data_IF_528273195710
#
_entry.id   IF_528273195710
#
_cell.length_a   1.000
_cell.length_b   1.000
_cell.length_c   1.000
_cell.angle_alpha   90.00
_cell.angle_beta   90.00
_cell.angle_gamma   90.00
#
_symmetry.space_group_name_H-M   'P 1'
#
loop_
_entity.id
_entity.type
_entity.pdbx_description
1 polymer ?
#
# COMPACT_ATOMS: atom_id res chain seq x y z
N UNK A 1 -17.72 -2.03 -47.23
CA UNK A 1 -16.65 -2.80 -47.01
C UNK A 1 -15.73 -2.09 -45.79
N UNK A 2 -15.43 -2.84 -44.81
CA UNK A 2 -15.22 -1.84 -43.43
C UNK A 2 -13.83 -2.86 -43.35
N UNK A 3 -12.83 -2.66 -43.48
CA UNK A 3 -11.28 -3.56 -43.33
C UNK A 3 -11.20 -3.04 -41.50
N UNK A 4 -11.63 -3.83 -40.87
CA UNK A 4 -11.01 -3.34 -39.28
C UNK A 4 -9.54 -4.09 -39.25
N UNK A 5 -8.50 -3.38 -39.15
CA UNK A 5 -7.22 -3.23 -38.87
C UNK A 5 -6.91 -3.78 -37.58
N UNK A 6 -6.85 -5.35 -37.25
CA UNK A 6 -6.35 -5.49 -36.29
C UNK A 6 -4.73 -5.54 -35.72
N UNK A 7 -4.79 -4.32 -34.68
CA UNK A 7 -3.18 -4.30 -34.38
C UNK A 7 -2.92 -5.08 -33.16
N UNK A 8 -1.82 -5.67 -34.05
CA UNK A 8 -1.13 -6.80 -33.64
C UNK A 8 -0.31 -5.55 -32.47
N UNK A 9 -0.51 -6.34 -31.04
CA UNK A 9 0.83 -5.95 -29.85
C UNK A 9 2.24 -6.62 -30.01
N UNK A 10 3.06 -6.37 -30.36
CA UNK A 10 4.09 -7.00 -30.63
C UNK A 10 5.18 -6.46 -29.12
N UNK A 11 4.37 -7.97 -28.40
CA UNK A 11 5.56 -7.59 -26.86
C UNK A 11 6.35 -7.85 -27.00
N UNK A 12 7.20 -7.08 -26.78
CA UNK A 12 8.71 -6.68 -26.48
C UNK A 12 9.27 -7.67 -25.59
N UNK A 13 10.66 -8.02 -25.41
CA UNK A 13 11.03 -9.05 -24.96
C UNK A 13 10.75 -8.96 -23.27
N UNK A 14 10.29 -10.01 -22.83
CA UNK A 14 9.57 -10.08 -21.04
C UNK A 14 10.95 -9.51 -20.33
N UNK A 15 10.74 -8.40 -19.87
CA UNK A 15 12.03 -8.40 -18.71
C UNK A 15 11.93 -9.07 -17.37
N UNK A 16 12.68 -9.56 -17.18
CA UNK A 16 12.76 -9.98 -15.82
C UNK A 16 13.81 -10.26 -14.69
N UNK A 17 14.09 -9.89 -13.78
CA UNK A 17 14.65 -9.04 -13.14
C UNK A 17 14.22 -9.66 -11.08
N UNK A 18 15.85 -9.98 -10.59
CA UNK A 18 15.37 -9.85 -8.94
C UNK A 18 16.11 -8.95 -8.80
N UNK A 19 15.55 -7.88 -7.49
CA UNK A 19 15.78 -6.78 -7.02
C UNK A 19 16.20 -7.58 -5.47
N UNK A 20 17.14 -6.89 -5.02
CA UNK A 20 17.09 -7.37 -3.27
C UNK A 20 16.84 -6.14 -2.92
N UNK A 21 16.23 -6.44 -1.20
CA UNK A 21 15.21 -5.62 -0.47
C UNK A 21 15.40 -6.07 0.99
N UNK A 22 15.19 -4.99 2.31
CA UNK A 22 14.95 -5.32 3.02
C UNK A 22 12.99 -5.32 3.81
N UNK A 23 12.99 -6.07 4.35
CA UNK A 23 11.79 -6.06 5.22
C UNK A 23 11.49 -4.58 5.68
N UNK A 24 10.42 -4.14 5.99
CA UNK A 24 10.02 -2.79 5.84
C UNK A 24 9.32 -3.06 7.57
N UNK A 25 9.26 -4.18 8.17
CA UNK A 25 8.33 -4.22 9.70
C UNK A 25 10.19 -4.00 10.24
N UNK A 26 9.46 -3.81 11.56
CA UNK A 26 10.54 -3.56 12.92
C UNK A 26 10.50 -4.95 13.63
N UNK A 27 10.68 -6.01 12.89
CA UNK A 27 10.74 -7.28 13.94
C UNK A 27 12.42 -7.55 13.64
N UNK A 28 12.79 -8.13 14.75
CA UNK A 28 14.17 -8.38 14.94
C UNK A 28 14.98 -8.97 14.40
N UNK A 29 14.12 -9.61 13.44
CA UNK A 29 14.80 -10.83 12.59
C UNK A 29 15.26 -9.77 10.82
N UNK A 30 14.60 -8.80 10.66
CA UNK A 30 15.28 -7.97 9.49
C UNK A 30 15.99 -8.51 8.11
N UNK A 31 14.68 -9.35 7.93
CA UNK A 31 14.72 -10.21 6.85
C UNK A 31 15.41 -9.75 5.48
N UNK A 32 16.38 -10.07 4.65
CA UNK A 32 16.52 -10.04 3.48
C UNK A 32 15.80 -10.32 2.11
N UNK A 33 15.55 -9.67 1.73
CA UNK A 33 14.28 -10.53 0.35
C UNK A 33 15.05 -10.31 -1.01
N UNK A 34 14.72 -11.28 -1.80
CA UNK A 34 15.04 -11.36 -3.12
C UNK A 34 13.38 -10.98 -4.03
N UNK A 35 12.91 -9.75 -4.61
CA UNK A 35 11.99 -9.62 -5.29
C UNK A 35 11.91 -9.71 -6.23
N UNK A 36 11.11 -11.13 -7.11
CA UNK A 36 11.27 -10.76 -8.46
C UNK A 36 10.05 -10.25 -9.20
N UNK A 37 10.52 -9.42 -10.15
CA UNK A 37 9.89 -8.23 -11.18
C UNK A 37 10.06 -8.94 -12.79
N UNK A 38 9.09 -9.14 -12.97
CA UNK A 38 8.57 -9.56 -14.08
C UNK A 38 7.18 -8.23 -14.99
N UNK A 39 8.04 -7.73 -16.37
CA UNK A 39 7.43 -6.57 -16.83
C UNK A 39 6.68 -5.12 -15.97
N UNK A 40 8.03 -4.83 -14.93
CA UNK A 40 7.94 -3.75 -13.91
C UNK A 40 6.47 -4.55 -12.80
N UNK A 41 6.25 -5.37 -12.75
CA UNK A 41 5.23 -5.83 -11.66
C UNK A 41 5.71 -7.14 -10.76
N UNK A 42 5.75 -6.85 -9.73
CA UNK A 42 6.43 -7.55 -8.83
C UNK A 42 5.62 -8.92 -8.88
N UNK A 43 6.11 -9.57 -8.58
CA UNK A 43 5.67 -11.68 -8.93
C UNK A 43 5.84 -12.18 -7.69
N UNK A 44 6.78 -12.17 -7.16
CA UNK A 44 6.86 -13.25 -6.22
C UNK A 44 8.29 -12.11 -5.01
N UNK A 45 7.33 -12.30 -3.75
CA UNK A 45 8.63 -12.24 -2.74
C UNK A 45 9.20 -13.32 -1.74
N UNK A 46 10.56 -12.94 -1.36
CA UNK A 46 10.93 -14.55 -1.00
C UNK A 46 12.09 -14.29 -0.39
N UNK A 47 12.47 -14.51 0.79
CA UNK A 47 13.73 -14.25 1.79
C UNK A 47 15.27 -14.77 1.06
N UNK A 48 15.91 -14.04 1.62
CA UNK A 48 17.46 -13.91 0.70
C UNK A 48 17.78 -15.06 1.79
N UNK A 49 18.19 -16.39 0.79
CA UNK A 49 18.97 -17.65 1.25
C UNK A 49 20.36 -17.54 2.04
N UNK A 50 21.03 -16.39 1.97
CA UNK A 50 22.19 -15.83 1.61
C UNK A 50 21.87 -14.80 3.12
N UNK A 51 20.86 -14.55 3.57
CA UNK A 51 20.29 -13.49 5.08
C UNK A 51 21.13 -14.28 6.31
N UNK A 52 22.00 -14.32 7.17
CA UNK A 52 22.54 -15.12 8.11
C UNK A 52 21.34 -15.77 9.13
N UNK A 53 20.96 -14.39 9.61
CA UNK A 53 19.76 -15.02 10.77
C UNK A 53 18.46 -15.88 10.19
N UNK A 54 18.04 -15.77 9.14
CA UNK A 54 16.90 -16.49 8.88
C UNK A 54 17.17 -17.13 7.27
N UNK A 55 18.01 -17.60 6.75
CA UNK A 55 18.58 -18.11 5.71
C UNK A 55 17.22 -18.50 4.69
N UNK A 56 16.68 -17.58 4.68
CA UNK A 56 15.69 -17.27 3.74
C UNK A 56 14.65 -17.81 3.73
N UNK A 57 14.14 -17.64 5.27
CA UNK A 57 12.57 -18.13 5.57
C UNK A 57 12.10 -16.75 5.57
N UNK A 58 10.77 -16.24 5.64
CA UNK A 58 10.11 -15.57 5.44
C UNK A 58 9.03 -15.88 6.06
N UNK A 59 8.24 -14.79 7.27
CA UNK A 59 6.61 -14.98 7.32
C UNK A 59 5.76 -14.70 6.57
N UNK A 60 4.38 -15.12 7.07
CA UNK A 60 3.79 -15.43 6.03
C UNK A 60 2.63 -14.18 5.47
N UNK A 61 3.49 -13.02 6.81
CA UNK A 61 2.86 -11.35 6.27
C UNK A 61 3.80 -11.26 5.01
N UNK A 62 4.96 -11.18 4.99
CA UNK A 62 5.72 -10.30 3.69
C UNK A 62 6.02 -11.10 2.59
N UNK A 63 5.67 -12.64 2.53
CA UNK A 63 5.61 -13.55 1.64
C UNK A 63 4.50 -13.65 0.78
N UNK A 64 3.51 -12.74 1.38
CA UNK A 64 1.93 -12.65 0.52
C UNK A 64 2.12 -11.32 0.40
N UNK A 65 2.97 -10.37 -0.31
CA UNK A 65 3.25 -8.28 -0.16
C UNK A 65 2.59 -8.36 -1.41
N UNK A 66 2.97 -9.49 -2.53
CA UNK A 66 2.62 -9.01 -4.17
C UNK A 66 0.95 -9.23 -4.16
N UNK A 67 0.52 -10.18 -3.47
CA UNK A 67 -1.10 -10.43 -3.71
C UNK A 67 -2.05 -9.18 -2.88
N UNK A 68 -1.42 -8.88 -1.63
CA UNK A 68 -1.53 -7.44 -0.54
C UNK A 68 -1.47 -6.26 -1.75
N UNK A 69 -0.61 -5.98 -2.06
CA UNK A 69 -0.12 -5.35 -3.24
C UNK A 69 -1.05 -4.94 -4.72
N UNK A 70 -1.23 -5.83 -5.27
CA UNK A 70 -1.91 -5.88 -6.47
C UNK A 70 -3.56 -6.47 -6.20
N UNK A 71 -4.26 -6.51 -4.97
CA UNK A 71 -5.38 -7.24 -4.40
C UNK A 71 -6.26 -6.39 -5.63
N UNK A 72 -7.55 -6.44 -5.82
CA UNK A 72 -8.48 -5.85 -6.14
C UNK A 72 -9.15 -5.02 -5.47
N UNK A 73 -9.65 -4.90 -4.41
CA UNK A 73 -10.14 -4.75 -3.31
C UNK A 73 -9.08 -3.57 -2.64
N UNK A 74 -7.89 -3.31 -2.77
CA UNK A 74 -6.80 -2.04 -2.54
C UNK A 74 -7.45 -1.00 -2.32
N UNK A 75 -7.62 -0.06 -1.13
CA UNK A 75 -8.21 1.20 -1.26
C UNK A 75 -6.73 1.82 -2.04
N UNK A 76 -7.40 2.42 -2.65
CA UNK A 76 -6.15 3.54 -3.93
C UNK A 76 -6.06 5.08 -3.69
N UNK A 77 -7.12 5.44 -3.27
CA UNK A 77 -7.48 6.78 -3.29
C UNK A 77 -8.13 6.79 -1.51
N UNK A 78 -8.07 8.37 -0.93
CA UNK A 78 -8.78 8.67 0.45
C UNK A 78 -10.22 7.99 0.17
N UNK A 79 -10.59 7.83 0.98
CA UNK A 79 -12.64 7.49 1.20
C UNK A 79 -12.93 7.88 2.52
N UNK A 80 -13.79 9.63 1.95
CA UNK A 80 -14.78 9.60 3.07
C UNK A 80 -15.98 9.24 3.41
N UNK A 81 -16.09 9.17 4.74
CA UNK A 81 -17.36 8.30 4.74
C UNK A 81 -18.85 9.35 4.38
N UNK A 82 -19.43 8.57 3.18
CA UNK A 82 -20.55 9.43 3.18
C UNK A 82 -22.33 9.30 4.06
N UNK A 83 -21.97 8.20 4.81
CA UNK A 83 -23.33 7.86 5.36
C UNK A 83 -23.30 8.01 6.87
N UNK A 84 -23.96 7.44 7.57
CA UNK A 84 -24.09 7.56 9.20
C UNK A 84 -22.92 6.59 9.66
N UNK A 85 -22.55 6.63 10.91
CA UNK A 85 -21.56 5.61 11.29
C UNK A 85 -21.76 4.49 11.49
N UNK A 86 -20.93 3.26 11.13
CA UNK A 86 -21.32 1.76 11.01
C UNK A 86 -21.90 1.04 9.76
N UNK A 87 -22.31 2.39 8.88
CA UNK A 87 -23.08 1.92 7.34
C UNK A 87 -21.95 1.50 6.36
N UNK A 88 -20.94 1.60 6.44
CA UNK A 88 -19.66 0.66 5.39
C UNK A 88 -19.91 1.77 4.50
N UNK A 89 -20.67 2.89 3.81
CA UNK A 89 -21.09 3.84 3.07
C UNK A 89 -19.51 4.68 3.13
N UNK A 90 -18.85 4.62 1.84
CA UNK A 90 -17.62 5.65 1.62
C UNK A 90 -17.49 6.22 0.24
N UNK A 91 -17.09 7.09 -0.09
CA UNK A 91 -17.03 7.89 -1.62
C UNK A 91 -15.59 8.30 -1.73
N UNK A 92 -14.71 7.48 -2.60
CA UNK A 92 -13.35 8.39 -3.03
C UNK A 92 -13.40 9.87 -3.00
N UNK A 93 -12.23 10.30 -2.27
CA UNK A 93 -12.17 11.79 -2.58
C UNK A 93 -10.54 12.18 -3.04
N UNK A 94 -9.98 13.25 -3.37
CA UNK A 94 -9.04 13.59 -3.56
C UNK A 94 -7.84 13.47 -2.89
N UNK A 95 -6.64 13.85 -2.76
CA UNK A 95 -6.05 14.02 -1.68
C UNK A 95 -6.16 15.24 -0.88
N UNK A 96 -5.88 16.74 -1.54
CA UNK A 96 -6.41 17.77 -1.02
C UNK A 96 -7.84 17.90 -0.59
N UNK A 97 -8.75 17.38 -0.72
CA UNK A 97 -9.77 17.40 -0.03
C UNK A 97 -9.76 16.76 1.32
N UNK A 98 -9.45 15.54 1.25
CA UNK A 98 -9.11 14.80 2.34
C UNK A 98 -8.33 15.25 3.61
N UNK A 99 -7.00 15.85 3.63
CA UNK A 99 -6.04 16.51 4.24
C UNK A 99 -6.92 18.09 4.73
N UNK A 100 -7.65 18.35 3.88
CA UNK A 100 -8.19 20.05 4.28
C UNK A 100 -9.67 19.49 5.17
N UNK A 101 -10.31 18.74 5.42
CA UNK A 101 -11.00 18.46 6.05
C UNK A 101 -10.61 18.03 7.50
N UNK A 102 -9.57 17.03 6.89
CA UNK A 102 -8.43 16.49 8.38
C UNK A 102 -7.76 18.15 9.19
N UNK A 103 -7.46 18.85 8.79
CA UNK A 103 -6.88 20.28 9.26
C UNK A 103 -8.02 21.13 9.89
N UNK A 104 -8.75 20.87 9.09
CA UNK A 104 -10.13 21.72 9.66
C UNK A 104 -10.67 21.04 10.71
N UNK A 105 -11.12 20.16 11.08
CA UNK A 105 -11.14 18.96 12.04
C UNK A 105 -10.39 19.22 13.31
N UNK A 106 -9.43 18.95 13.01
CA UNK A 106 -7.72 19.48 14.17
C UNK A 106 -8.06 20.64 14.49
N UNK A 107 -7.62 21.56 13.74
CA UNK A 107 -8.23 23.07 14.11
C UNK A 107 -10.05 23.56 15.09
N UNK A 108 -10.81 22.93 14.41
CA UNK A 108 -12.20 23.00 14.94
C UNK A 108 -12.06 22.57 16.64
N UNK A 109 -11.22 21.23 16.94
CA UNK A 109 -10.82 21.02 18.11
C UNK A 109 -9.92 21.42 18.96
N UNK A 110 -8.89 22.49 18.58
CA UNK A 110 -7.72 22.61 19.17
C UNK A 110 -8.77 24.44 19.37
N UNK A 111 -9.76 24.87 18.79
CA UNK A 111 -10.37 26.21 18.79
C UNK A 111 -11.19 26.00 20.18
N UNK A 112 -11.80 25.14 20.48
CA UNK A 112 -12.39 24.85 21.83
C UNK A 112 -12.05 25.22 23.50
N UNK A 113 -10.57 25.66 23.29
CA UNK A 113 -9.42 25.69 24.47
C UNK A 113 -8.71 25.34 24.63
N UNK A 114 -7.72 25.66 25.55
CA UNK A 114 -6.41 24.81 25.68
C UNK A 114 -6.35 22.99 26.13
N UNK A 115 -7.83 23.07 26.64
CA UNK A 115 -7.77 21.08 27.44
C UNK A 115 -8.46 20.43 26.58
N UNK A 116 -9.05 21.37 25.01
CA UNK A 116 -9.76 20.54 24.27
C UNK A 116 -8.76 19.60 23.06
N UNK A 117 -7.67 20.33 23.11
CA UNK A 117 -6.26 19.21 22.74
C UNK A 117 -6.14 17.82 23.40
N UNK A 118 -6.62 17.30 23.85
CA UNK A 118 -6.62 16.48 24.98
C UNK A 118 -7.86 15.37 24.19
N UNK A 119 -8.56 16.07 22.75
CA UNK A 119 -9.72 15.19 22.87
C UNK A 119 -9.02 14.97 21.12
N UNK A 120 -7.37 14.87 20.97
CA UNK A 120 -6.83 14.30 20.00
C UNK A 120 -6.06 13.47 20.12
N UNK A 121 -6.21 12.11 20.10
CA UNK A 121 -5.13 11.00 20.42
C UNK A 121 -4.50 10.78 19.52
N UNK A 122 -3.13 11.41 19.67
CA UNK A 122 -1.94 10.49 18.59
C UNK A 122 -1.59 9.02 18.84
N UNK A 123 -1.72 8.57 17.97
CA UNK A 123 -1.65 6.88 17.94
C UNK A 123 -0.43 6.69 17.59
N UNK A 124 1.04 6.45 18.19
CA UNK A 124 2.23 6.19 17.23
C UNK A 124 2.71 4.76 17.58
N UNK A 125 3.25 4.09 17.35
CA UNK A 125 3.82 2.30 17.45
C UNK A 125 5.33 2.39 17.30
#
# INVERSE_FOLDING_TARGET
MSTSSASVAISGPKSLRIVQGACPHDCPDTCALRITVEDGRVTRVAGDPDHPPTHGALCTKVSRYAERSYHPERVLTPLKRSGPKGSGRFEPVGWDEALDAIAARLRAIAARGPDAAQAILPYSY
#
